data_IF_026315071614
#
_entry.id   IF_026315071614
#
_cell.length_a   1.000
_cell.length_b   1.000
_cell.length_c   1.000
_cell.angle_alpha   90.00
_cell.angle_beta   90.00
_cell.angle_gamma   90.00
#
_symmetry.space_group_name_H-M   'P 1'
#
loop_
_entity.id
_entity.type
_entity.pdbx_description
1 polymer ?
#
# COMPACT_ATOMS: atom_id res chain seq x y z
N UNK A 1 0.22 -7.65 15.70
CA UNK A 1 0.89 -6.00 16.13
C UNK A 1 -0.38 -5.33 16.92
N UNK A 2 0.24 -4.43 17.42
CA UNK A 2 -0.74 -3.33 18.21
C UNK A 2 -1.24 -2.55 16.80
N UNK A 3 -2.47 -2.27 16.39
CA UNK A 3 -3.10 -1.09 16.05
C UNK A 3 -4.18 -0.23 16.50
N UNK A 4 -4.61 1.08 15.65
CA UNK A 4 -5.53 1.70 16.76
C UNK A 4 -6.64 1.39 15.79
N UNK A 5 -7.99 2.03 16.71
CA UNK A 5 -8.78 1.87 15.41
C UNK A 5 -9.14 3.34 14.85
N UNK A 6 -9.61 3.37 13.99
CA UNK A 6 -9.78 4.71 13.37
C UNK A 6 -11.20 4.78 12.71
N UNK A 7 -12.00 6.12 12.89
CA UNK A 7 -13.35 6.50 12.48
C UNK A 7 -13.41 6.63 11.23
N UNK A 8 -14.37 6.04 10.13
CA UNK A 8 -14.01 6.27 9.26
C UNK A 8 -15.51 6.68 8.56
N UNK A 9 -16.11 7.22 7.71
CA UNK A 9 -17.07 7.40 7.02
C UNK A 9 -17.01 7.60 5.41
N UNK A 10 -17.96 6.91 4.94
CA UNK A 10 -17.70 6.91 3.42
C UNK A 10 -18.50 8.10 2.63
N UNK A 11 -18.06 7.78 1.38
CA UNK A 11 -19.16 9.16 0.54
C UNK A 11 -19.88 8.63 0.82
N UNK A 12 -21.06 7.67 0.72
CA UNK A 12 -22.42 7.19 1.17
C UNK A 12 -22.87 7.60 2.48
N UNK A 13 -22.23 8.02 3.18
CA UNK A 13 -22.58 8.63 4.54
C UNK A 13 -22.43 7.52 5.50
N UNK A 14 -21.71 6.00 5.21
CA UNK A 14 -21.53 5.05 6.27
C UNK A 14 -20.30 5.31 7.27
N UNK A 15 -20.73 5.07 8.32
CA UNK A 15 -19.81 4.98 9.40
C UNK A 15 -19.43 3.54 10.17
N UNK A 16 -17.78 3.47 9.91
CA UNK A 16 -17.15 2.09 10.11
C UNK A 16 -15.98 2.26 11.11
N UNK A 17 -15.20 1.45 12.07
CA UNK A 17 -14.38 1.20 12.55
C UNK A 17 -13.58 0.51 11.71
N UNK A 18 -12.08 1.07 11.52
CA UNK A 18 -10.66 0.50 10.70
C UNK A 18 -9.48 0.17 11.77
N UNK A 19 -8.65 -0.70 12.08
CA UNK A 19 -7.12 -0.74 12.03
C UNK A 19 -6.63 -0.13 11.45
N UNK A 20 -6.09 0.78 12.07
CA UNK A 20 -4.63 1.60 11.31
C UNK A 20 -3.36 1.94 12.22
N UNK A 21 -2.25 1.95 11.69
CA UNK A 21 -1.12 2.38 12.26
C UNK A 21 -1.32 3.82 12.94
N UNK A 22 -1.00 3.80 14.42
CA UNK A 22 -0.73 5.07 15.09
C UNK A 22 -0.48 6.24 14.10
N UNK A 23 -0.96 7.77 14.15
CA UNK A 23 0.32 8.69 13.40
C UNK A 23 1.64 8.98 13.92
N UNK A 24 2.43 8.72 14.55
CA UNK A 24 3.44 8.29 14.93
C UNK A 24 4.17 6.74 15.48
N UNK A 25 3.62 6.05 14.30
CA UNK A 25 4.41 4.92 13.85
C UNK A 25 5.05 5.39 12.71
N UNK A 26 6.30 5.34 13.06
CA UNK A 26 7.46 5.38 12.34
C UNK A 26 8.10 4.29 11.46
N UNK A 27 8.43 4.30 10.17
CA UNK A 27 8.83 3.36 9.64
C UNK A 27 8.14 1.94 8.81
N UNK A 28 6.80 2.01 9.33
CA UNK A 28 5.99 0.98 8.49
C UNK A 28 4.99 1.34 8.03
N UNK A 29 4.29 0.45 6.98
CA UNK A 29 3.57 0.74 6.08
C UNK A 29 2.50 -0.52 5.79
N UNK A 30 1.47 0.05 6.18
CA UNK A 30 0.29 -1.19 5.92
C UNK A 30 0.00 -1.02 4.39
N UNK A 31 -0.02 -2.52 4.11
CA UNK A 31 -0.82 -2.82 2.93
C UNK A 31 -2.33 -3.30 2.91
N UNK A 32 -3.08 -3.07 1.86
CA UNK A 32 -4.37 -4.23 1.62
C UNK A 32 -4.40 -4.45 0.53
N UNK A 33 -5.21 -5.74 0.72
CA UNK A 33 -5.94 -6.26 -0.38
C UNK A 33 -7.05 -5.62 -0.65
N UNK A 34 -8.19 -6.26 -2.16
CA UNK A 34 -9.40 -6.08 -2.27
C UNK A 34 -10.05 -7.47 -0.97
N UNK A 35 -9.73 -7.89 -0.20
CA UNK A 35 -10.53 -8.22 0.57
C UNK A 35 -10.55 -7.83 2.05
N UNK A 36 -9.66 -6.23 1.88
CA UNK A 36 -9.10 -5.71 3.14
C UNK A 36 -8.49 -6.44 4.28
N UNK A 37 -7.54 -7.67 3.64
CA UNK A 37 -6.31 -8.18 4.58
C UNK A 37 -5.40 -6.98 4.49
N UNK A 38 -4.87 -7.61 5.76
CA UNK A 38 -3.59 -6.31 6.03
C UNK A 38 -2.38 -6.97 6.03
N UNK A 39 -1.44 -6.79 5.39
CA UNK A 39 0.00 -7.07 5.86
C UNK A 39 0.45 -5.90 5.80
N UNK A 40 1.99 -5.69 6.61
CA UNK A 40 2.73 -4.85 6.36
C UNK A 40 3.78 -5.00 5.50
N UNK A 41 4.82 -3.96 5.63
CA UNK A 41 6.14 -3.30 4.92
C UNK A 41 7.15 -2.87 6.31
N UNK A 42 7.88 -2.62 6.96
CA UNK A 42 9.48 -2.17 6.98
C UNK A 42 9.83 -1.19 6.22
N UNK A 43 10.61 -0.25 6.43
CA UNK A 43 11.74 0.53 5.64
C UNK A 43 12.85 0.04 6.41
N UNK A 44 13.65 -0.11 4.94
CA UNK A 44 14.79 -1.10 4.81
C UNK A 44 14.53 -2.42 4.49
N UNK A 45 13.29 -2.47 4.17
CA UNK A 45 13.24 -3.70 3.02
C UNK A 45 13.87 -3.73 1.85
N UNK A 46 14.48 -4.75 1.63
CA UNK A 46 15.47 -5.14 0.37
C UNK A 46 14.60 -4.26 -0.94
N UNK A 47 13.27 -5.37 -1.41
CA UNK A 47 12.34 -4.97 -2.04
C UNK A 47 12.14 -3.54 -2.24
N UNK A 48 12.04 -3.01 -1.16
CA UNK A 48 11.63 -1.97 -1.51
C UNK A 48 12.77 -0.88 -1.72
N UNK A 49 13.79 -0.74 -1.25
CA UNK A 49 14.69 -0.11 -1.80
C UNK A 49 15.10 -0.52 -3.38
N UNK A 50 15.40 -1.98 -3.73
CA UNK A 50 15.15 -1.79 -5.38
C UNK A 50 14.21 -1.44 -5.97
N UNK A 51 12.58 -1.50 -5.53
CA UNK A 51 11.83 -0.54 -6.35
C UNK A 51 11.95 0.70 -6.42
N UNK A 52 12.28 1.57 -5.60
CA UNK A 52 12.55 2.86 -5.35
C UNK A 52 13.76 3.22 -6.33
N UNK A 53 14.67 3.01 -6.19
CA UNK A 53 16.19 2.51 -7.29
C UNK A 53 15.43 2.60 -8.93
N UNK A 54 14.75 1.27 -8.91
CA UNK A 54 14.14 1.16 -10.07
C UNK A 54 13.12 1.94 -10.73
N UNK A 55 12.13 2.74 -10.14
CA UNK A 55 11.38 3.71 -10.27
C UNK A 55 12.02 5.11 -10.03
N UNK A 56 12.45 5.55 -9.14
CA UNK A 56 13.43 6.94 -9.18
C UNK A 56 14.67 6.67 -10.92
N UNK A 57 15.14 5.69 -11.07
CA UNK A 57 16.03 5.57 -12.35
C UNK A 57 15.19 5.64 -13.57
N UNK A 58 13.65 5.71 -13.70
CA UNK A 58 13.28 5.87 -14.61
C UNK A 58 12.91 7.07 -15.66
N UNK A 59 13.03 7.31 -16.80
CA UNK A 59 12.62 8.02 -17.81
C UNK A 59 11.76 8.75 -17.38
N UNK A 60 10.57 7.97 -17.21
CA UNK A 60 9.22 8.66 -17.72
C UNK A 60 8.66 9.41 -16.27
N UNK A 61 9.60 8.88 -14.91
CA UNK A 61 9.32 9.71 -13.88
C UNK A 61 10.11 11.05 -13.35
N UNK A 62 11.21 11.03 -14.48
CA UNK A 62 12.67 11.51 -13.93
C UNK A 62 12.50 13.01 -13.62
N UNK A 63 11.29 13.75 -13.74
CA UNK A 63 10.13 15.18 -14.27
C UNK A 63 9.73 14.98 -12.22
N UNK A 64 9.46 14.14 -12.23
CA UNK A 64 8.51 14.30 -10.93
C UNK A 64 8.76 15.07 -9.92
N UNK A 65 8.20 15.71 -9.05
CA UNK A 65 8.84 16.00 -7.58
C UNK A 65 8.95 14.78 -6.35
N UNK A 66 9.99 15.47 -5.51
CA UNK A 66 10.04 13.78 -4.52
C UNK A 66 8.89 13.10 -4.21
N UNK A 67 7.13 14.26 -3.63
CA UNK A 67 6.57 13.56 -2.97
C UNK A 67 5.79 12.58 -4.49
N UNK A 68 5.56 13.29 -5.53
CA UNK A 68 5.25 12.25 -6.79
C UNK A 68 5.49 11.25 -7.46
N UNK A 69 6.71 11.43 -6.87
CA UNK A 69 7.75 10.37 -7.17
C UNK A 69 7.67 9.07 -6.00
N UNK A 70 7.64 9.68 -5.01
CA UNK A 70 6.33 8.47 -3.45
C UNK A 70 5.88 7.99 -3.54
N UNK A 71 4.79 9.06 -4.10
CA UNK A 71 3.25 7.98 -4.44
C UNK A 71 3.37 6.98 -5.79
N UNK A 72 4.20 7.15 -6.78
CA UNK A 72 4.40 6.35 -7.63
C UNK A 72 5.39 5.03 -7.66
N UNK A 73 6.16 5.16 -6.22
CA UNK A 73 6.74 3.81 -6.03
C UNK A 73 5.95 3.27 -5.38
N UNK A 74 5.43 4.02 -4.61
CA UNK A 74 4.01 3.28 -3.27
C UNK A 74 3.01 2.25 -4.08
N UNK A 75 3.03 3.20 -5.34
CA UNK A 75 2.17 2.44 -6.27
C UNK A 75 2.19 1.17 -7.04
N UNK A 76 3.98 0.96 -7.13
CA UNK A 76 4.43 0.53 -8.00
C UNK A 76 4.51 -0.84 -7.40
N UNK A 77 4.88 -0.52 -5.87
CA UNK A 77 5.40 -1.40 -4.62
C UNK A 77 4.79 -3.14 -4.78
N UNK A 78 3.80 -2.40 -5.52
CA UNK A 78 2.96 -4.23 -4.91
C UNK A 78 3.44 -5.25 -6.10
N UNK A 79 4.37 -4.72 -7.30
CA UNK A 79 4.42 -5.55 -7.99
C UNK A 79 5.41 -7.20 -7.68
N UNK A 80 6.25 -6.54 -6.01
CA UNK A 80 7.26 -7.02 -5.69
C UNK A 80 6.55 -7.84 -4.60
N UNK A 81 5.57 -7.72 -4.45
CA UNK A 81 5.26 -8.84 -3.04
C UNK A 81 4.25 -9.98 -3.42
N UNK A 82 4.28 -10.91 -3.29
CA UNK A 82 3.82 -12.22 -3.39
C UNK A 82 2.07 -12.20 -2.88
N UNK A 83 1.50 -12.48 -3.43
CA UNK A 83 0.30 -13.07 -3.93
C UNK A 83 -0.60 -13.51 -2.49
N UNK A 84 -1.78 -13.57 -1.96
CA UNK A 84 -1.94 -14.04 -0.56
C UNK A 84 -2.73 -15.52 -1.67
N UNK A 85 -3.18 -16.58 -0.93
CA UNK A 85 -3.94 -17.39 -1.36
C UNK A 85 -5.09 -17.22 -2.05
N UNK A 86 -5.73 -15.94 -1.44
CA UNK A 86 -6.77 -16.17 -1.53
C UNK A 86 -7.56 -14.34 -2.45
N UNK A 87 -6.38 -13.73 -2.97
CA UNK A 87 -6.73 -12.55 -3.62
C UNK A 87 -5.87 -11.97 -4.14
N UNK A 88 -5.52 -10.95 -4.99
CA UNK A 88 -4.80 -10.43 -5.54
C UNK A 88 -3.92 -9.29 -4.85
N UNK A 89 -3.02 -8.26 -5.33
CA UNK A 89 -2.15 -7.98 -4.99
C UNK A 89 -1.89 -6.95 -3.70
N UNK A 90 -1.02 -7.01 -2.85
CA UNK A 90 -1.17 -5.98 -1.77
C UNK A 90 -0.89 -4.82 -2.04
N UNK A 91 -1.25 -3.77 -1.77
CA UNK A 91 -0.98 -2.23 -2.24
C UNK A 91 -0.94 -1.36 -1.05
N UNK A 92 0.43 -0.79 -1.10
CA UNK A 92 0.32 0.12 -0.18
C UNK A 92 -0.28 1.58 -0.02
N UNK A 93 -1.15 2.59 0.59
CA UNK A 93 -2.16 3.51 0.67
C UNK A 93 -3.40 2.88 0.36
N UNK A 94 -3.69 2.03 -0.08
CA UNK A 94 -4.95 1.47 -0.56
C UNK A 94 -5.76 1.65 1.03
N UNK A 95 -7.33 2.71 0.39
CA UNK A 95 -8.26 2.59 1.20
C UNK A 95 -9.10 1.39 1.64
N UNK A 96 -8.73 0.80 2.75
CA UNK A 96 -10.38 0.13 2.46
C UNK A 96 -11.54 0.35 2.59
N UNK A 97 -12.24 -1.06 1.89
CA UNK A 97 -13.53 -0.47 1.53
C UNK A 97 -14.53 -0.34 2.79
N UNK A 98 -15.77 0.14 2.30
CA UNK A 98 -16.70 0.39 3.64
C UNK A 98 -17.70 -1.00 3.47
N UNK A 99 -18.06 -1.36 4.72
CA UNK A 99 -18.70 -2.77 4.66
C UNK A 99 -19.84 -2.61 4.66
N UNK A 100 -20.56 -2.08 4.15
CA UNK A 100 -22.09 -1.69 4.03
C UNK A 100 -22.51 -1.36 2.67
N UNK A 101 -21.52 -0.85 1.78
CA UNK A 101 -21.60 -0.26 0.12
C UNK A 101 -20.06 -0.71 -0.77
N UNK A 102 -19.64 -1.41 0.00
CA UNK A 102 -18.18 -1.74 -0.70
C UNK A 102 -17.02 -0.89 -1.54
N UNK A 103 -18.17 0.71 -1.09
CA UNK A 103 -16.85 1.48 -1.93
C UNK A 103 -15.50 1.70 -1.49
N UNK A 104 -14.77 2.61 -1.83
CA UNK A 104 -13.32 2.50 -1.13
C UNK A 104 -12.80 4.41 -1.22
N UNK A 105 -14.07 5.06 -1.33
CA UNK A 105 -14.05 6.46 -1.66
C UNK A 105 -14.57 6.52 -0.16
N UNK A 106 -14.08 7.55 0.37
CA UNK A 106 -13.75 8.23 2.06
C UNK A 106 -14.13 9.16 1.87
N UNK A 107 -15.01 9.99 2.41
CA UNK A 107 -15.41 11.10 2.89
C UNK A 107 -14.74 11.97 3.81
N UNK A 108 -14.71 11.40 4.87
CA UNK A 108 -14.09 11.53 6.31
C UNK A 108 -13.23 10.22 7.06
N UNK A 109 -12.02 10.58 7.75
CA UNK A 109 -11.41 9.80 8.84
C UNK A 109 -11.04 10.38 10.28
N UNK A 110 -11.05 10.02 10.96
CA UNK A 110 -10.72 10.61 12.43
C UNK A 110 -9.53 9.66 13.36
N UNK A 111 -8.87 9.67 14.09
CA UNK A 111 -8.31 8.93 15.16
C UNK A 111 -9.40 8.78 16.25
N UNK A 112 -9.81 7.43 16.39
CA UNK A 112 -10.94 7.80 17.94
C UNK A 112 -10.01 7.37 19.13
N UNK A 113 -10.53 9.13 20.20
CA UNK A 113 -10.49 9.84 21.32
C UNK A 113 -11.42 8.95 22.39
N UNK A 114 -10.58 8.37 23.57
CA UNK A 114 -9.83 8.07 23.48
C UNK A 114 -8.78 6.82 22.79
N UNK A 115 -7.83 6.43 22.59
CA UNK A 115 -7.20 5.56 21.49
C UNK A 115 -7.58 3.98 21.75
N UNK A 116 -8.04 3.84 20.97
CA UNK A 116 -8.42 2.29 21.18
C UNK A 116 -7.68 1.11 20.25
N UNK A 117 -6.43 0.80 21.27
CA UNK A 117 -5.81 -0.60 21.04
C UNK A 117 -6.28 -1.91 20.20
N UNK A 118 -6.10 -2.28 19.49
CA UNK A 118 -6.43 -3.48 18.64
C UNK A 118 -5.04 -4.53 18.66
N UNK A 119 -5.17 -5.57 19.04
CA UNK A 119 -4.71 -6.47 18.85
C UNK A 119 -4.72 -7.54 17.38
N UNK A 120 -3.84 -6.95 16.18
CA UNK A 120 -4.13 -7.97 14.98
C UNK A 120 -2.93 -8.20 14.83
N UNK A 121 -3.16 -9.91 14.06
CA UNK A 121 -2.14 -10.56 13.48
C UNK A 121 -2.14 -10.18 11.84
N UNK A 122 -1.30 -9.49 12.06
CA UNK A 122 -0.95 -8.84 10.46
C UNK A 122 0.74 -9.37 10.37
N UNK A 123 0.73 -10.05 9.19
CA UNK A 123 1.86 -10.32 8.67
C UNK A 123 2.88 -9.68 7.89
N UNK A 124 3.93 -9.54 8.05
CA UNK A 124 5.00 -8.92 7.37
C UNK A 124 4.60 -9.58 5.49
N UNK A 125 4.53 -8.58 4.86
CA UNK A 125 4.95 -8.74 3.16
C UNK A 125 6.13 -9.66 2.78
N UNK A 126 5.77 -10.98 2.22
CA UNK A 126 7.27 -11.70 1.24
C UNK A 126 7.08 -11.31 -0.14
N UNK A 127 8.33 -11.49 -0.64
CA UNK A 127 9.34 -11.00 -1.65
C UNK A 127 10.07 -12.13 -2.73
N UNK A 128 8.97 -13.71 -2.37
CA UNK A 128 9.92 -14.64 -2.54
C UNK A 128 10.44 -14.75 -4.15
N UNK A 129 8.77 -14.38 -4.78
CA UNK A 129 9.11 -14.37 -6.33
C UNK A 129 10.25 -13.07 -6.54
N UNK A 130 9.89 -12.10 -6.38
CA UNK A 130 10.82 -10.72 -6.40
C UNK A 130 12.71 -11.32 -6.70
N UNK A 131 12.47 -11.44 -5.41
CA UNK A 131 14.00 -12.28 -5.34
C UNK A 131 14.50 -13.50 -5.94
N UNK A 132 13.54 -13.91 -7.00
CA UNK A 132 14.01 -15.26 -8.08
C UNK A 132 14.20 -14.84 -8.91
N UNK A 133 13.51 -13.45 -9.24
CA UNK A 133 13.75 -12.86 -10.71
C UNK A 133 15.06 -12.14 -11.50
N UNK A 134 15.45 -12.47 -12.32
CA UNK A 134 16.85 -11.29 -12.92
C UNK A 134 16.02 -10.26 -12.87
N UNK A 135 17.18 -9.37 -13.17
CA UNK A 135 17.27 -7.88 -13.27
C UNK A 135 16.14 -7.60 -14.01
N UNK A 136 16.78 -7.94 -15.47
CA UNK A 136 15.73 -7.81 -16.61
C UNK A 136 14.30 -7.99 -16.88
N UNK A 137 14.26 -9.19 -15.69
CA UNK A 137 12.38 -9.50 -15.68
C UNK A 137 11.84 -8.15 -14.27
N UNK A 138 12.85 -7.97 -13.41
CA UNK A 138 12.36 -6.60 -12.31
C UNK A 138 12.26 -5.49 -12.82
N UNK A 139 13.04 -5.46 -14.23
CA UNK A 139 13.17 -3.99 -14.98
C UNK A 139 11.38 -4.41 -15.57
N UNK A 140 11.36 -5.35 -16.33
CA UNK A 140 9.77 -5.40 -17.29
C UNK A 140 8.69 -5.47 -16.54
N UNK A 141 8.82 -5.80 -15.15
CA UNK A 141 7.62 -5.39 -14.49
C UNK A 141 7.34 -4.00 -13.97
N UNK A 142 8.50 -3.52 -13.64
CA UNK A 142 8.53 -1.80 -12.81
C UNK A 142 8.13 -1.06 -13.85
N UNK A 143 8.80 -1.49 -15.91
CA UNK A 143 8.38 -0.66 -16.61
C UNK A 143 6.68 -0.62 -17.14
N UNK A 144 6.83 -1.89 -16.74
CA UNK A 144 4.97 -1.91 -17.18
C UNK A 144 4.13 -1.66 -15.48
N UNK A 145 4.08 -1.45 -14.70
CA UNK A 145 3.63 -1.19 -13.74
C UNK A 145 3.83 0.42 -13.27
N UNK A 146 4.93 1.35 -13.69
CA UNK A 146 4.83 2.89 -14.45
C UNK A 146 4.15 3.10 -15.40
N UNK A 147 3.90 2.36 -16.27
CA UNK A 147 3.11 2.95 -17.60
C UNK A 147 1.36 2.75 -17.41
N UNK A 148 1.42 1.47 -16.63
CA UNK A 148 -0.16 1.48 -15.91
C UNK A 148 -0.93 2.42 -14.62
N UNK A 149 0.38 3.09 -14.45
CA UNK A 149 0.10 3.87 -13.28
C UNK A 149 0.15 5.25 -13.37
N UNK A 150 0.83 5.58 -14.56
CA UNK A 150 1.01 7.49 -15.63
C UNK A 150 -0.31 7.21 -16.47
N UNK A 151 -1.15 6.00 -16.84
CA UNK A 151 -2.41 6.20 -17.46
C UNK A 151 -3.36 6.03 -16.72
N UNK A 152 -3.56 6.09 -15.54
CA UNK A 152 -4.45 6.59 -14.70
C UNK A 152 -4.92 7.64 -13.97
N UNK A 153 -3.68 8.70 -14.43
CA UNK A 153 -3.92 10.12 -14.21
C UNK A 153 -4.01 10.87 -15.40
N UNK A 154 -4.71 10.36 -16.89
CA UNK A 154 -5.76 10.95 -17.74
C UNK A 154 -6.94 10.55 -17.97
#
# INVERSE_FOLDING_TARGET
MILFLWKYTCINGHEFEVPQLDEFEYGTLLLRNELNEIQYVCLGNKAFDEIDRLVSGHPLVSHFEEGDLTDVVQSVFSVACDINIHGGPFKIARRQSCPQCSTRMMDDWDQIIPFKPVEVDVKEVTHNHWFSLSEAEKKSLVDTAILKELKKTH
#
